data_IF_062834420097
#
_entry.id   IF_062834420097
#
_cell.length_a   1.000
_cell.length_b   1.000
_cell.length_c   1.000
_cell.angle_alpha   90.00
_cell.angle_beta   90.00
_cell.angle_gamma   90.00
#
_symmetry.space_group_name_H-M   'P 1'
#
loop_
_entity.id
_entity.type
_entity.pdbx_description
1 polymer ?
#
# COMPACT_ATOMS: atom_id res chain seq x y z
N UNK A 1 -2.24 17.12 14.10
CA UNK A 1 -2.32 15.98 12.82
C UNK A 1 -1.52 14.65 13.76
N UNK A 2 -2.27 13.30 14.05
CA UNK A 2 -1.34 12.36 13.88
C UNK A 2 -0.49 11.76 12.43
N UNK A 3 0.53 11.29 13.02
CA UNK A 3 1.40 10.46 12.07
C UNK A 3 0.44 9.57 10.82
N UNK A 4 -0.82 8.56 11.42
CA UNK A 4 -1.30 8.04 10.26
C UNK A 4 -1.94 9.50 9.50
N UNK A 5 -2.47 10.46 9.83
CA UNK A 5 -3.23 10.97 8.94
C UNK A 5 -2.56 11.77 8.01
N UNK A 6 -1.19 12.48 8.84
CA UNK A 6 0.06 12.52 7.82
C UNK A 6 0.34 12.03 6.91
N UNK A 7 0.73 10.80 6.89
CA UNK A 7 0.86 9.77 5.83
C UNK A 7 -0.03 9.69 4.96
N UNK A 8 -1.53 9.57 5.29
CA UNK A 8 -2.49 9.52 4.50
C UNK A 8 -2.61 10.61 3.65
N UNK A 9 -2.58 12.19 4.32
CA UNK A 9 -2.55 13.23 3.29
C UNK A 9 -1.20 13.07 2.11
N UNK A 10 -0.39 12.52 2.83
CA UNK A 10 1.00 12.37 1.77
C UNK A 10 0.44 11.50 0.39
N UNK A 11 -0.13 10.54 0.86
CA UNK A 11 -0.64 9.32 -0.19
C UNK A 11 -1.49 10.24 -1.19
N UNK A 12 -2.26 10.70 -0.77
CA UNK A 12 -3.20 11.45 -1.11
C UNK A 12 -2.54 12.80 -2.39
N UNK A 13 -1.79 13.29 -2.18
CA UNK A 13 -1.02 14.08 -2.99
C UNK A 13 -0.28 13.22 -3.74
N UNK A 14 0.51 12.22 -3.77
CA UNK A 14 1.27 11.20 -4.73
C UNK A 14 -0.13 10.51 -5.58
N UNK A 15 -1.31 10.29 -4.87
CA UNK A 15 -2.27 9.90 -6.03
C UNK A 15 -2.35 10.78 -7.23
N UNK A 16 -2.93 12.39 -6.77
CA UNK A 16 -3.05 12.98 -7.49
C UNK A 16 -2.07 13.58 -8.63
N UNK A 17 -0.46 13.14 -8.17
CA UNK A 17 0.20 13.25 -9.45
C UNK A 17 0.44 11.99 -10.15
N UNK A 18 0.03 10.61 -9.69
CA UNK A 18 -0.33 9.66 -10.22
C UNK A 18 -0.87 9.47 -11.05
N UNK A 19 -1.94 10.16 -10.93
CA UNK A 19 -3.43 10.64 -11.50
C UNK A 19 -3.55 11.14 -12.80
N UNK A 20 -2.72 12.15 -12.91
CA UNK A 20 -2.48 12.84 -13.59
C UNK A 20 -1.48 13.53 -14.64
N UNK A 21 -0.01 12.17 -14.27
CA UNK A 21 1.09 12.14 -14.92
C UNK A 21 1.00 10.94 -15.84
N UNK A 22 0.45 10.02 -15.57
CA UNK A 22 0.62 8.53 -16.16
C UNK A 22 -0.95 8.48 -16.36
N UNK A 23 -1.59 8.76 -15.73
CA UNK A 23 -3.79 8.04 -15.66
C UNK A 23 -4.01 6.95 -15.16
N UNK A 24 -3.14 6.61 -14.28
CA UNK A 24 -2.98 5.22 -13.19
C UNK A 24 -3.77 5.75 -11.76
N UNK A 25 -4.18 4.75 -11.30
CA UNK A 25 -5.38 4.78 -10.05
C UNK A 25 -4.41 4.01 -9.20
N UNK A 26 -3.70 4.41 -7.90
CA UNK A 26 -2.31 3.46 -6.90
C UNK A 26 -3.55 2.87 -6.09
N UNK A 27 -2.75 1.54 -5.31
CA UNK A 27 -3.34 1.07 -4.69
C UNK A 27 -2.85 1.53 -3.19
N UNK A 28 -3.69 1.80 -1.96
CA UNK A 28 -3.62 1.91 -1.07
C UNK A 28 -3.18 0.74 -0.42
N UNK A 29 -2.04 0.57 0.67
CA UNK A 29 -1.57 -0.71 1.20
C UNK A 29 -1.20 -1.02 1.91
N UNK A 30 -0.41 -1.80 2.58
CA UNK A 30 0.31 -1.86 3.98
C UNK A 30 -0.47 -1.59 5.27
N UNK A 31 0.00 -1.04 6.30
CA UNK A 31 -0.54 -0.93 7.61
C UNK A 31 -1.41 0.45 7.53
N UNK A 32 -0.62 1.37 6.97
CA UNK A 32 -1.85 2.70 6.55
C UNK A 32 -3.24 2.09 5.66
N UNK A 33 -3.19 1.47 4.58
CA UNK A 33 -4.39 0.51 3.82
C UNK A 33 -5.47 0.15 4.86
N UNK A 34 -4.67 -1.10 5.33
CA UNK A 34 -5.62 -1.60 6.61
C UNK A 34 -6.04 -0.96 8.35
N UNK A 35 -5.23 -0.30 7.85
CA UNK A 35 -5.88 1.21 8.82
C UNK A 35 -7.28 1.66 8.41
N UNK A 36 -7.36 2.02 7.32
CA UNK A 36 -8.63 2.81 6.86
C UNK A 36 -9.55 1.77 6.45
N UNK A 37 -9.45 0.63 6.38
CA UNK A 37 -10.22 -1.19 5.86
C UNK A 37 -10.64 -1.34 7.31
N UNK A 38 -10.08 -1.24 8.25
CA UNK A 38 -10.33 -1.95 9.81
C UNK A 38 -10.99 -0.66 10.79
N UNK A 39 -10.99 0.73 10.17
CA UNK A 39 -11.23 1.94 11.11
C UNK A 39 -10.47 1.73 12.13
N UNK A 40 -9.17 1.52 11.81
CA UNK A 40 -8.43 1.38 13.36
C UNK A 40 -6.93 2.16 13.18
N UNK A 41 -6.61 3.10 14.23
CA UNK A 41 -4.29 3.23 13.79
C UNK A 41 -3.56 2.45 13.70
N UNK A 42 -3.70 1.57 13.14
CA UNK A 42 -2.14 0.56 13.46
C UNK A 42 -0.82 0.43 13.67
N UNK A 43 -0.64 2.24 13.91
CA UNK A 43 0.39 3.02 13.62
C UNK A 43 1.41 2.68 12.18
N UNK A 44 1.05 2.76 11.25
CA UNK A 44 1.86 3.26 10.09
C UNK A 44 3.05 3.57 10.05
N UNK A 45 4.47 3.49 9.34
CA UNK A 45 5.78 4.20 9.64
C UNK A 45 5.71 4.62 8.23
N UNK A 46 5.29 3.93 7.12
CA UNK A 46 5.46 4.54 6.00
C UNK A 46 4.32 4.21 5.02
N UNK A 47 4.63 4.48 3.84
CA UNK A 47 3.33 5.01 2.73
C UNK A 47 4.09 3.63 1.86
N UNK A 48 2.69 2.70 1.74
CA UNK A 48 2.69 1.42 0.78
C UNK A 48 2.11 1.76 -0.78
N UNK A 49 2.29 1.80 -1.22
CA UNK A 49 1.08 1.96 -2.53
C UNK A 49 1.26 0.77 -3.82
N UNK A 50 0.21 0.46 -4.47
CA UNK A 50 0.99 -0.69 -5.75
C UNK A 50 0.26 0.41 -6.88
N UNK A 51 0.90 -0.04 -7.79
CA UNK A 51 0.63 0.19 -9.07
C UNK A 51 1.09 -0.65 -10.64
N UNK A 52 0.73 -0.72 -11.65
CA UNK A 52 0.50 -1.10 -12.60
C UNK A 52 2.54 -1.81 -12.67
N UNK A 53 2.90 -3.16 -12.98
CA UNK A 53 4.29 -3.42 -12.82
C UNK A 53 5.31 -2.70 -14.00
N UNK A 54 4.09 -2.64 -14.82
CA UNK A 54 5.21 -1.77 -15.83
C UNK A 54 5.82 -0.33 -15.35
N UNK A 55 5.25 0.14 -14.84
CA UNK A 55 5.77 1.40 -14.03
C UNK A 55 7.21 1.08 -12.62
N UNK A 56 7.45 -0.58 -12.29
CA UNK A 56 8.87 -0.91 -11.76
C UNK A 56 9.55 -1.08 -13.43
N UNK A 57 9.34 -1.65 -14.02
CA UNK A 57 10.12 -2.00 -15.79
C UNK A 57 10.04 -1.12 -16.40
N UNK A 58 9.49 -0.88 -17.39
CA UNK A 58 9.55 -0.25 -19.16
C UNK A 58 9.81 1.24 -18.45
N UNK A 59 8.76 1.82 -17.28
CA UNK A 59 8.46 3.18 -16.93
C UNK A 59 9.17 3.28 -15.57
N UNK A 60 10.14 2.44 -15.43
CA UNK A 60 10.79 3.07 -14.12
C UNK A 60 11.69 4.32 -14.21
N UNK A 61 12.22 4.69 -15.01
CA UNK A 61 12.55 5.94 -15.04
C UNK A 61 11.62 7.12 -14.69
N UNK A 62 10.45 6.99 -15.38
CA UNK A 62 9.58 7.84 -16.04
C UNK A 62 8.81 8.12 -14.15
N UNK A 63 8.76 6.90 -13.50
CA UNK A 63 8.31 6.67 -12.33
C UNK A 63 9.39 7.47 -11.23
N UNK A 64 10.24 6.84 -11.42
CA UNK A 64 11.42 7.57 -10.48
C UNK A 64 11.75 8.96 -10.81
N UNK A 65 11.31 10.19 -11.63
CA UNK A 65 11.88 11.61 -12.26
C UNK A 65 10.72 12.02 -11.24
N UNK A 66 8.92 11.41 -11.76
CA UNK A 66 7.89 12.33 -10.84
C UNK A 66 8.40 12.17 -9.04
N UNK A 67 8.75 10.83 -8.68
CA UNK A 67 8.79 11.00 -7.86
C UNK A 67 10.07 12.12 -7.14
N UNK A 68 11.04 12.25 -7.89
CA UNK A 68 12.07 12.69 -7.80
C UNK A 68 11.56 14.86 -7.63
N UNK A 69 10.75 14.91 -8.53
CA UNK A 69 9.60 16.04 -8.51
C UNK A 69 9.08 16.21 -7.89
N UNK A 70 8.50 15.28 -7.09
CA UNK A 70 7.68 15.70 -5.86
C UNK A 70 9.09 15.32 -4.59
N UNK A 71 9.91 15.95 -4.55
CA UNK A 71 10.65 15.61 -3.33
C UNK A 71 11.34 14.22 -2.73
N UNK A 72 11.21 13.29 -3.42
CA UNK A 72 11.03 12.03 -3.32
C UNK A 72 12.38 11.41 -3.79
N UNK A 73 13.71 10.83 -2.96
CA UNK A 73 14.79 10.01 -3.90
C UNK A 73 14.91 8.42 -3.61
N UNK A 74 15.05 7.84 -4.40
CA UNK A 74 15.51 6.37 -3.86
C UNK A 74 16.64 6.41 -3.19
N UNK A 75 15.97 5.22 -2.53
CA UNK A 75 17.00 5.03 -1.24
C UNK A 75 17.08 3.35 -1.18
N UNK A 76 16.41 2.82 -2.17
CA UNK A 76 16.65 1.55 -2.33
C UNK A 76 15.99 0.66 -3.29
N UNK A 77 16.76 0.37 -4.29
CA UNK A 77 16.36 0.36 -5.58
C UNK A 77 15.42 -1.14 -6.16
N UNK A 78 16.16 -2.40 -5.22
CA UNK A 78 15.86 -3.45 -5.18
C UNK A 78 14.40 -3.56 -4.63
N UNK A 79 13.92 -3.09 -3.42
CA UNK A 79 12.68 -2.87 -2.85
C UNK A 79 11.81 -1.72 -3.43
N UNK A 80 11.89 -0.70 -4.30
CA UNK A 80 11.78 0.57 -5.03
C UNK A 80 11.07 1.39 -3.99
N UNK A 81 12.07 1.69 -2.80
CA UNK A 81 11.59 2.21 -1.78
C UNK A 81 12.12 3.65 -2.12
N UNK A 82 11.21 4.84 -1.71
CA UNK A 82 11.80 6.72 -1.76
C UNK A 82 11.66 7.05 -0.11
N UNK A 83 12.29 8.40 -0.05
CA UNK A 83 12.10 8.95 1.16
C UNK A 83 12.41 10.35 0.64
N UNK A 84 11.87 11.25 1.74
CA UNK A 84 11.94 12.71 1.36
C UNK A 84 12.61 13.40 2.45
N UNK A 85 13.28 12.75 3.09
CA UNK A 85 14.07 12.63 4.65
C UNK A 85 13.16 12.72 5.82
N UNK A 86 11.83 12.76 5.57
CA UNK A 86 10.47 12.61 6.54
C UNK A 86 9.76 11.07 6.61
N UNK A 87 9.37 11.01 5.09
CA UNK A 87 8.54 10.31 4.71
C UNK A 87 8.84 8.88 4.33
N UNK A 88 8.83 8.12 4.28
CA UNK A 88 9.35 6.89 3.17
C UNK A 88 7.96 5.87 2.14
N UNK A 89 8.11 6.04 0.98
CA UNK A 89 7.04 5.10 0.56
C UNK A 89 7.49 4.11 -0.19
N UNK A 90 6.90 2.84 -0.12
CA UNK A 90 7.26 1.68 -0.69
C UNK A 90 6.65 1.79 -2.10
N UNK A 91 6.93 1.23 -3.15
CA UNK A 91 6.14 0.94 -4.19
C UNK A 91 6.32 -0.66 -4.94
N UNK A 92 5.20 -1.05 -4.78
CA UNK A 92 4.99 -2.81 -5.37
C UNK A 92 4.18 -2.83 -6.57
N UNK A 93 4.04 -3.98 -7.28
CA UNK A 93 3.23 -3.60 -8.13
C UNK A 93 1.53 -4.31 -7.92
N UNK A 94 0.46 -3.74 -8.70
CA UNK A 94 -0.01 -4.35 -7.77
C UNK A 94 -1.26 -6.10 -8.70
N UNK A 95 -0.39 -6.34 -9.53
CA UNK A 95 -0.40 -7.70 -10.28
C UNK A 95 0.11 -8.89 -9.26
N UNK A 96 0.91 -8.43 -8.43
CA UNK A 96 1.15 -9.80 -6.90
C UNK A 96 0.08 -9.92 -6.10
N UNK A 97 -1.11 -8.83 -5.94
CA UNK A 97 -2.38 -8.92 -5.19
C UNK A 97 -2.75 -10.69 -5.86
N UNK A 98 -2.65 -10.86 -7.08
CA UNK A 98 -3.38 -12.02 -7.44
C UNK A 98 -2.51 -13.25 -7.42
N UNK A 99 -1.22 -12.98 -8.02
CA UNK A 99 -0.01 -13.82 -7.72
C UNK A 99 0.55 -14.75 -6.43
N UNK A 100 0.59 -13.58 -5.20
CA UNK A 100 1.02 -13.74 -4.22
C UNK A 100 0.06 -13.96 -3.20
N UNK A 101 -1.18 -13.65 -3.42
CA UNK A 101 -2.63 -13.69 -2.36
C UNK A 101 -4.07 -14.00 -2.29
N UNK A 102 -3.74 -14.27 -3.85
CA UNK A 102 -5.38 -14.73 -4.85
C UNK A 102 -6.22 -13.70 -4.28
N UNK A 103 -6.08 -12.11 -4.35
CA UNK A 103 -6.91 -10.93 -4.57
C UNK A 103 -7.01 -10.73 -6.04
N UNK A 104 -8.25 -10.65 -5.96
CA UNK A 104 -8.66 -9.87 -7.34
C UNK A 104 -8.50 -8.82 -7.91
N UNK A 105 -7.26 -8.01 -7.93
CA UNK A 105 -6.90 -6.79 -8.00
C UNK A 105 -8.34 -5.81 -9.21
N UNK A 106 -8.72 -6.39 -9.83
CA UNK A 106 -9.78 -6.33 -10.98
C UNK A 106 -10.63 -5.72 -10.35
N UNK A 107 -10.95 -5.92 -9.35
CA UNK A 107 -12.48 -5.71 -8.19
C UNK A 107 -12.86 -5.07 -7.35
N UNK A 108 -11.18 -4.25 -7.15
CA UNK A 108 -10.76 -3.42 -5.72
C UNK A 108 -11.63 -2.22 -5.80
N UNK A 109 -12.67 -1.86 -4.97
CA UNK A 109 -12.51 -0.98 -4.67
C UNK A 109 -12.13 0.33 -5.05
N UNK A 110 -12.72 1.55 -5.44
CA UNK A 110 -11.88 2.62 -6.15
C UNK A 110 -12.74 3.85 -5.43
N UNK A 111 -12.13 4.85 -4.86
CA UNK A 111 -12.44 5.78 -3.53
C UNK A 111 -11.57 7.25 -4.11
N UNK A 112 -12.87 8.20 -4.20
CA UNK A 112 -12.44 9.63 -4.69
C UNK A 112 -12.43 10.21 -3.46
N UNK A 113 -11.10 10.66 -2.76
CA UNK A 113 -10.87 11.83 -1.63
C UNK A 113 -9.69 12.63 -2.54
N UNK A 114 -10.58 14.21 -2.06
CA UNK A 114 -9.92 15.30 -2.52
C UNK A 114 -9.07 15.72 -3.66
N UNK A 115 -9.50 15.09 -4.85
CA UNK A 115 -10.01 15.22 -5.79
C UNK A 115 -8.54 14.11 -6.49
N UNK A 116 -8.42 12.86 -5.35
CA UNK A 116 -7.63 11.95 -5.83
C UNK A 116 -7.96 10.36 -5.70
N UNK A 117 -7.76 9.82 -6.76
CA UNK A 117 -8.62 8.67 -7.00
C UNK A 117 -7.38 7.54 -6.64
N UNK A 118 -7.87 6.51 -5.85
CA UNK A 118 -6.97 5.46 -5.22
C UNK A 118 -7.69 4.50 -5.08
N UNK A 119 -7.26 2.87 -4.98
CA UNK A 119 -8.30 2.06 -4.65
C UNK A 119 -7.88 1.16 -3.06
N UNK A 120 -8.92 0.75 -3.00
CA UNK A 120 -8.68 -0.08 -1.24
C UNK A 120 -8.69 -1.44 -1.77
N UNK A 121 -8.47 -2.41 -0.20
CA UNK A 121 -8.34 -3.62 0.05
C UNK A 121 -9.60 -3.81 0.74
N UNK A 122 -10.59 -4.54 1.07
CA UNK A 122 -11.22 -4.98 1.84
C UNK A 122 -10.85 -5.80 3.22
N UNK A 123 -11.25 -5.81 4.27
CA UNK A 123 -10.58 -6.75 5.06
C UNK A 123 -10.71 -8.42 4.80
N UNK A 124 -11.73 -8.34 4.39
CA UNK A 124 -10.74 -9.88 3.09
C UNK A 124 -9.91 -9.87 3.00
N UNK A 125 -9.85 -9.33 2.07
CA UNK A 125 -8.29 -9.12 0.70
C UNK A 125 -7.39 -9.00 1.87
N UNK A 126 -7.16 -7.85 2.46
CA UNK A 126 -5.87 -7.88 3.84
C UNK A 126 -5.92 -9.30 4.50
N UNK A 127 -6.98 -10.02 5.18
CA UNK A 127 -6.49 -11.61 5.52
C UNK A 127 -6.20 -12.72 4.59
N UNK A 128 -6.55 -12.17 3.83
CA UNK A 128 -5.66 -13.29 2.19
C UNK A 128 -4.26 -12.54 2.45
N UNK A 129 -3.95 -11.33 2.29
CA UNK A 129 -2.43 -11.19 2.09
C UNK A 129 -1.69 -11.62 3.23
N UNK A 130 -1.72 -11.22 4.29
CA UNK A 130 -1.38 -11.65 5.42
C UNK A 130 -1.33 -13.01 6.19
N UNK A 131 -2.53 -13.64 6.00
CA UNK A 131 -1.77 -15.35 5.82
C UNK A 131 -1.37 -15.87 4.86
N UNK A 132 -0.89 -15.32 3.55
CA UNK A 132 0.43 -15.61 2.84
C UNK A 132 1.02 -14.60 2.98
N UNK A 133 1.24 -13.81 2.95
CA UNK A 133 2.45 -13.31 4.29
C UNK A 133 3.11 -14.13 5.40
N UNK A 134 2.66 -14.51 6.62
CA UNK A 134 3.09 -14.87 7.26
C UNK A 134 3.44 -16.54 7.32
N UNK A 135 3.01 -16.64 6.11
CA UNK A 135 3.36 -18.41 5.62
C UNK A 135 4.60 -18.00 4.42
N UNK A 136 5.36 -16.93 4.34
CA UNK A 136 6.35 -16.97 3.39
C UNK A 136 7.25 -17.33 3.92
N UNK A 137 8.22 -18.00 3.54
CA UNK A 137 9.65 -18.66 4.54
C UNK A 137 10.35 -16.97 5.20
N UNK A 138 10.71 -16.34 3.64
CA UNK A 138 11.11 -14.83 4.09
C UNK A 138 10.26 -13.80 4.88
N UNK A 139 9.21 -13.18 4.73
CA UNK A 139 8.32 -12.78 5.34
C UNK A 139 8.04 -13.06 6.83
N UNK A 140 8.07 -14.48 6.92
CA UNK A 140 7.77 -15.36 8.52
C UNK A 140 8.92 -15.28 8.99
N UNK A 141 10.20 -15.06 9.00
CA UNK A 141 11.69 -14.68 9.88
C UNK A 141 10.81 -13.15 10.23
N UNK A 142 10.91 -12.47 9.06
CA UNK A 142 10.93 -10.99 9.48
C UNK A 142 9.84 -10.18 9.90
N UNK A 143 8.56 -10.33 9.71
CA UNK A 143 7.51 -9.90 10.16
C UNK A 143 6.73 -11.21 10.85
N UNK A 144 6.85 -12.34 11.28
CA UNK A 144 5.84 -13.38 11.51
C UNK A 144 4.78 -12.83 12.60
N UNK A 145 5.32 -12.12 13.45
CA UNK A 145 4.61 -11.96 14.26
C UNK A 145 3.88 -10.13 14.21
N UNK A 146 4.14 -9.75 13.61
CA UNK A 146 3.17 -8.43 12.91
C UNK A 146 2.53 -9.04 12.21
N UNK A 147 2.55 -10.25 10.97
CA UNK A 147 1.41 -10.55 10.15
C UNK A 147 0.57 -11.27 11.16
N UNK A 148 0.60 -11.83 12.23
CA UNK A 148 -0.24 -12.73 12.97
C UNK A 148 -1.27 -11.95 14.24
N UNK A 149 -0.63 -10.87 14.60
CA UNK A 149 -1.99 -9.74 14.88
C UNK A 149 -2.54 -9.03 14.26
N UNK A 150 -2.06 -9.03 12.91
CA UNK A 150 -2.97 -8.04 11.96
C UNK A 150 -4.14 -9.36 11.52
N UNK A 151 -3.91 -10.57 11.65
CA UNK A 151 -4.43 -11.62 11.44
C UNK A 151 -5.84 -11.76 12.30
N UNK A 152 -5.15 -12.17 13.31
CA UNK A 152 -6.09 -11.89 14.88
C UNK A 152 -7.02 -10.82 14.96
N UNK A 153 -6.54 -9.36 14.74
CA UNK A 153 -7.40 -8.03 14.74
C UNK A 153 -8.48 -8.12 13.63
N UNK A 154 -8.32 -9.13 12.17
CA UNK A 154 -9.44 -8.44 11.17
C UNK A 154 -9.86 -9.56 11.76
N UNK A 155 -9.78 -10.91 12.25
CA UNK A 155 -11.05 -11.91 12.84
C UNK A 155 -11.72 -11.46 13.73
N UNK A 156 -11.22 -10.75 14.71
CA UNK A 156 -11.72 -10.34 15.77
C UNK A 156 -12.98 -9.30 15.21
N UNK A 157 -12.53 -8.62 14.15
CA UNK A 157 -13.31 -7.46 13.63
C UNK A 157 -14.70 -8.03 12.67
N UNK A 158 -14.36 -8.94 11.69
CA UNK A 158 -15.33 -9.70 11.14
C UNK A 158 -16.57 -10.49 12.07
N UNK A 159 -15.82 -11.47 13.47
CA UNK A 159 -16.62 -11.97 13.98
C UNK A 159 -17.45 -10.79 14.79
N UNK A 160 -17.02 -9.64 15.11
CA UNK A 160 -17.87 -8.99 15.40
C UNK A 160 -19.39 -7.92 14.90
N UNK A 161 -19.06 -8.28 13.45
CA UNK A 161 -19.58 -7.83 12.47
C UNK A 161 -20.67 -8.43 11.95
N UNK A 162 -21.13 -9.90 12.50
CA UNK A 162 -21.68 -11.10 12.14
C UNK A 162 -22.98 -10.95 12.79
#
# INVERSE_FOLDING_TARGET
>A
MNKEQHLHKEFIGLCKSFNKEFRIIPVLYGSLGLGKAAKMDFSPQDIDMLVPFVYLNEQWIALKNLMERLGYSVIDYQEHEFSDGYNQVGVSFIEDLETFAEVDYRSLEKVLEDGAEYYVLSLDDYLNVYTKSSADGYRRTKNHKKDLRKIDIIKKIKEANQ
#
